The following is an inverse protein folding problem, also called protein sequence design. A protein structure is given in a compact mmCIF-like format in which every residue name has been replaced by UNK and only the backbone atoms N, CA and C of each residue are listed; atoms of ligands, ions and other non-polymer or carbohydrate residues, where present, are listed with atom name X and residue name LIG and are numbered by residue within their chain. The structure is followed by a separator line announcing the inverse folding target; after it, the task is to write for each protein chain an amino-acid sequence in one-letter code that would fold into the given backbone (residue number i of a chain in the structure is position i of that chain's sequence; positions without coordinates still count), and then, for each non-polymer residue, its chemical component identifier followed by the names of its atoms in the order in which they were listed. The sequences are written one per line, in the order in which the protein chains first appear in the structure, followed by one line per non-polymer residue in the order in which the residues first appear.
data_IF_422704895477
#
_entry.id   IF_422704895477
#
_cell.length_a   1.000
_cell.length_b   1.000
_cell.length_c   1.000
_cell.angle_alpha   90.00
_cell.angle_beta   90.00
_cell.angle_gamma   90.00
#
_symmetry.space_group_name_H-M   'P 1'
#
loop_
_entity.id
_entity.type
_entity.pdbx_description
1 polymer ?
#
# COMPACT_ATOMS: atom_id res chain seq x y z
N UNK A 1 15.01 6.43 -12.25
CA UNK A 1 15.70 5.24 -12.19
C UNK A 1 15.02 4.75 -10.56
N UNK A 2 14.91 5.56 -9.79
CA UNK A 2 14.68 5.71 -8.53
C UNK A 2 12.87 5.67 -8.24
N UNK A 3 12.45 6.30 -9.11
CA UNK A 3 10.81 6.30 -9.09
C UNK A 3 10.09 5.10 -8.59
N UNK A 4 10.33 3.82 -9.75
CA UNK A 4 9.91 2.62 -9.59
C UNK A 4 9.61 1.70 -8.17
N UNK A 5 11.08 2.01 -7.30
CA UNK A 5 10.35 1.32 -5.76
C UNK A 5 10.05 2.24 -5.02
N UNK A 6 9.72 3.76 -4.88
CA UNK A 6 8.96 4.70 -3.93
C UNK A 6 7.73 3.96 -4.77
N UNK A 7 7.18 3.49 -6.06
CA UNK A 7 5.38 3.27 -6.17
C UNK A 7 5.11 2.04 -5.41
N UNK A 8 6.45 0.93 -5.87
CA UNK A 8 6.57 -0.06 -5.03
C UNK A 8 6.19 -0.59 -3.95
N UNK A 9 6.82 0.42 -3.10
CA UNK A 9 6.54 0.48 -1.40
C UNK A 9 5.66 1.15 -1.56
N UNK A 10 4.96 1.77 -2.14
CA UNK A 10 3.72 2.71 -1.66
C UNK A 10 2.39 1.68 -2.06
N UNK A 11 2.44 0.60 -3.25
CA UNK A 11 1.19 -0.42 -3.61
C UNK A 11 1.47 -0.97 -2.78
N UNK A 12 2.49 -1.86 -1.96
CA UNK A 12 3.02 -3.04 -1.46
C UNK A 12 2.08 -2.38 0.09
N UNK A 13 2.74 -1.08 0.39
CA UNK A 13 2.19 -0.38 1.98
C UNK A 13 0.03 0.06 1.45
N UNK A 14 -0.24 0.17 0.46
CA UNK A 14 -1.93 -0.16 0.07
C UNK A 14 -2.53 -1.21 0.08
N UNK A 15 -1.77 -2.34 -0.58
CA UNK A 15 -1.90 -3.93 -0.70
C UNK A 15 -1.96 -4.10 0.39
N UNK A 16 -0.70 -3.84 2.18
CA UNK A 16 -1.11 -4.36 3.32
C UNK A 16 -2.43 -3.68 4.24
N UNK A 17 -2.31 -2.46 3.74
CA UNK A 17 -3.71 -1.84 4.31
C UNK A 17 -4.99 -2.07 3.99
N UNK A 18 -4.86 -2.38 2.69
CA UNK A 18 -6.45 -2.82 2.43
C UNK A 18 -6.50 -4.52 2.89
N UNK A 19 -6.06 -5.20 2.63
CA UNK A 19 -6.09 -6.84 3.12
C UNK A 19 -6.15 -7.28 4.48
N UNK A 20 -5.73 -5.99 5.23
CA UNK A 20 -5.59 -6.14 6.98
C UNK A 20 -7.15 -5.07 7.16
N UNK A 21 -6.41 -3.89 6.74
CA UNK A 21 -7.56 -3.12 7.22
C UNK A 21 -8.86 -3.28 6.55
N UNK A 22 -9.70 -3.91 5.43
CA UNK A 22 -11.00 -3.98 4.78
C UNK A 22 -11.45 -5.07 5.84
N UNK A 23 -10.96 -6.41 5.93
CA UNK A 23 -11.12 -7.30 6.64
C UNK A 23 -11.78 -7.21 7.97
N UNK A 24 -10.32 -6.30 8.45
CA UNK A 24 -10.81 -5.99 10.22
C UNK A 24 -12.41 -4.69 10.28
N UNK A 25 -12.13 -3.99 9.19
CA UNK A 25 -13.44 -2.90 9.48
C UNK A 25 -14.98 -3.78 8.86
N UNK A 26 -15.13 -4.99 8.52
CA UNK A 26 -15.47 -5.92 8.01
C UNK A 26 -16.24 -6.66 9.41
N UNK A 27 -14.98 -7.27 10.26
CA UNK A 27 -15.41 -7.99 11.05
C UNK A 27 -15.81 -7.05 12.74
N UNK A 28 -15.29 -5.72 12.45
CA UNK A 28 -15.63 -4.72 13.49
C UNK A 28 -17.28 -4.36 13.09
N UNK A 29 -17.48 -4.03 12.12
CA UNK A 29 -18.64 -4.08 11.93
C UNK A 29 -19.81 -4.91 12.24
N UNK A 30 -19.30 -6.08 11.51
CA UNK A 30 -20.54 -7.28 11.92
C UNK A 30 -20.59 -7.54 13.48
N UNK A 31 -19.54 -7.47 14.55
CA UNK A 31 -19.64 -8.12 15.70
C UNK A 31 -19.27 -5.98 16.12
N UNK A 32 -20.83 -5.32 16.29
CA UNK A 32 -20.52 -4.01 16.96
C UNK A 32 -20.49 -4.29 18.49
N UNK A 33 -19.90 -3.24 18.77
CA UNK A 33 -19.67 -3.63 20.91
C UNK A 33 -19.12 -4.66 21.26
N UNK A 34 -18.59 -5.57 20.19
CA UNK A 34 -17.75 -6.41 20.69
C UNK A 34 -16.32 -6.61 20.90
N UNK A 35 -15.72 -7.03 21.84
CA UNK A 35 -13.69 -7.09 21.74
C UNK A 35 -13.61 -6.83 20.70
N UNK A 36 -13.91 -7.64 19.48
CA UNK A 36 -13.25 -7.52 18.36
C UNK A 36 -12.99 -6.29 17.41
N UNK A 37 -14.47 -5.48 17.83
CA UNK A 37 -14.84 -4.00 17.62
C UNK A 37 -13.86 -3.24 18.21
N UNK A 38 -13.78 -2.94 19.96
CA UNK A 38 -13.14 -2.19 20.66
C UNK A 38 -11.78 -2.61 20.15
N UNK A 39 -11.25 -4.20 20.28
CA UNK A 39 -9.79 -3.76 19.85
C UNK A 39 -9.12 -3.23 18.64
N UNK A 40 -10.10 -3.79 17.33
CA UNK A 40 -9.79 -2.70 16.07
C UNK A 40 -9.85 -1.04 15.94
N UNK A 41 -11.06 -0.62 16.92
CA UNK A 41 -10.79 0.53 17.30
C UNK A 41 -9.48 1.31 17.84
N UNK A 42 -9.58 1.01 19.22
CA UNK A 42 -8.25 0.89 19.84
C UNK A 42 -6.91 0.64 18.87
N UNK A 43 -6.83 -0.33 18.60
CA UNK A 43 -5.69 -0.44 18.05
C UNK A 43 -5.49 0.57 16.46
N UNK A 44 -6.31 1.16 15.62
CA UNK A 44 -6.49 1.53 14.89
C UNK A 44 -6.07 3.15 15.41
N UNK A 45 -6.64 3.54 16.12
CA UNK A 45 -6.31 4.90 16.96
C UNK A 45 -4.83 4.80 17.74
N UNK A 46 -4.20 3.56 17.84
CA UNK A 46 -3.10 3.98 18.54
C UNK A 46 -1.35 3.53 17.07
N UNK A 47 -2.48 3.27 16.18
CA UNK A 47 -1.66 2.78 14.88
C UNK A 47 -1.45 4.15 13.82
N UNK A 48 -2.57 5.49 14.09
CA UNK A 48 -2.64 6.45 13.96
C UNK A 48 -1.51 7.81 14.56
N UNK A 49 -1.83 7.30 15.71
CA UNK A 49 -0.87 8.06 17.00
C UNK A 49 0.92 7.89 16.93
N UNK A 50 1.07 6.64 16.33
CA UNK A 50 2.59 6.43 16.48
C UNK A 50 3.24 7.13 15.53
N UNK A 51 3.81 8.05 15.34
CA UNK A 51 5.53 8.32 13.89
C UNK A 51 5.86 7.00 13.28
N UNK A 52 5.36 7.38 12.01
CA UNK A 52 5.71 5.96 11.07
C UNK A 52 7.72 5.99 11.26
N UNK A 53 8.15 6.61 11.25
CA UNK A 53 8.92 7.09 12.23
C UNK A 53 9.62 6.05 12.96
N UNK A 54 9.18 6.09 14.43
CA UNK A 54 9.66 5.39 15.39
C UNK A 54 9.05 3.77 15.40
N UNK A 55 7.78 3.66 14.93
CA UNK A 55 6.76 2.51 14.41
C UNK A 55 8.14 1.74 13.31
N UNK A 56 8.89 2.34 12.05
CA UNK A 56 9.69 1.50 11.50
C UNK A 56 10.93 1.48 12.26
N UNK A 57 11.79 2.10 13.37
CA UNK A 57 12.73 1.86 13.83
C UNK A 57 12.06 0.37 14.87
N UNK A 58 11.65 0.42 15.16
CA UNK A 58 10.77 -0.75 16.46
C UNK A 58 10.51 -1.63 15.65
N UNK A 59 9.98 -1.82 14.53
CA UNK A 59 9.79 -2.90 13.80
C UNK A 59 11.15 -3.48 13.68
N UNK A 60 11.90 -2.87 12.73
CA UNK A 60 13.00 -3.39 12.32
C UNK A 60 14.14 -3.30 14.25
N UNK A 61 13.77 -2.96 14.73
CA UNK A 61 14.50 -3.65 16.85
C UNK A 61 14.14 -5.13 16.51
N UNK A 62 12.78 -5.51 16.79
CA UNK A 62 12.07 -6.34 16.63
C UNK A 62 12.43 -7.52 16.13
N UNK A 63 12.14 -7.18 14.67
CA UNK A 63 11.98 -8.21 13.68
C UNK A 63 13.28 -8.53 12.97
N UNK A 64 14.54 -7.85 13.04
CA UNK A 64 15.85 -7.65 12.59
C UNK A 64 16.60 -8.22 13.49
N UNK A 65 16.79 -7.64 15.08
CA UNK A 65 17.38 -7.80 16.02
C UNK A 65 16.81 -8.79 17.03
N UNK A 66 15.38 -8.25 17.44
CA UNK A 66 15.80 -9.33 18.75
C UNK A 66 14.87 -11.04 18.29
N UNK A 67 14.18 -10.71 16.72
CA UNK A 67 14.20 -12.33 16.49
C UNK A 67 15.10 -12.97 15.65
N UNK A 68 16.44 -11.95 15.88
CA UNK A 68 17.67 -12.70 15.21
C UNK A 68 17.90 -14.30 15.25
N UNK A 69 17.55 -15.00 14.68
CA UNK A 69 18.23 -16.64 14.53
C UNK A 69 16.84 -17.16 14.92
N UNK A 70 15.30 -16.75 14.50
CA UNK A 70 14.05 -17.18 14.84
C UNK A 70 13.76 -17.29 13.11
N UNK A 71 13.04 -17.89 12.91
CA UNK A 71 12.31 -18.40 11.45
C UNK A 71 11.15 -17.00 10.79
N UNK A 72 11.22 -16.55 12.00
CA UNK A 72 10.32 -14.87 11.72
C UNK A 72 11.10 -13.55 11.62
N UNK A 73 12.43 -14.02 11.60
CA UNK A 73 13.42 -12.90 11.13
C UNK A 73 13.52 -12.23 9.87
N UNK A 74 13.27 -10.99 9.94
CA UNK A 74 13.36 -10.21 8.84
C UNK A 74 14.70 -9.14 8.56
N UNK A 75 14.54 -9.11 7.05
CA UNK A 75 15.65 -8.17 7.27
C UNK A 75 15.15 -6.36 7.40
N UNK A 76 16.36 -6.06 7.96
CA UNK A 76 15.78 -4.37 8.46
C UNK A 76 16.27 -3.57 7.58
N UNK A 77 16.93 -3.29 6.49
CA UNK A 77 17.09 -2.97 5.20
C UNK A 77 17.44 -3.53 4.09
N UNK A 78 17.64 -2.43 3.36
CA UNK A 78 18.28 -2.75 1.24
C UNK A 78 16.60 -3.53 1.02
N UNK A 79 16.99 -3.51 -0.13
CA UNK A 79 16.12 -4.15 -1.56
C UNK A 79 16.39 -5.58 -2.05
N UNK A 80 17.28 -6.23 -1.42
CA UNK A 80 17.95 -7.69 -1.83
C UNK A 80 19.01 -7.65 -0.73
N UNK A 81 18.90 -9.21 -0.59
CA UNK A 81 20.57 -9.50 0.20
C UNK A 81 21.35 -9.63 -0.68
N UNK A 82 22.91 -9.58 0.41
CA UNK A 82 24.02 -9.33 -0.46
C UNK A 82 24.27 -10.82 -1.25
N UNK A 83 24.63 -10.40 -2.59
CA UNK A 83 24.82 -11.60 -3.43
C UNK A 83 23.84 -11.82 -4.10
N UNK A 84 22.73 -11.35 -4.38
CA UNK A 84 21.58 -11.39 -4.68
C UNK A 84 21.39 -10.61 -5.88
N UNK A 85 21.22 -10.29 -7.37
CA UNK A 85 21.01 -9.54 -8.31
C UNK A 85 19.97 -9.50 -9.28
N UNK A 86 18.98 -8.19 -9.31
CA UNK A 86 17.73 -8.86 -10.18
C UNK A 86 18.19 -8.87 -11.73
N UNK A 87 17.90 -9.56 -12.61
CA UNK A 87 18.15 -9.34 -13.88
C UNK A 87 17.08 -8.50 -14.57
N UNK A 88 17.42 -7.19 -15.38
CA UNK A 88 15.76 -6.72 -15.84
C UNK A 88 15.19 -7.99 -16.86
N UNK A 89 14.08 -8.07 -16.81
CA UNK A 89 12.83 -9.07 -17.79
C UNK A 89 13.84 -8.73 -19.34
N UNK A 90 13.60 -7.80 -19.93
CA UNK A 90 14.05 -7.51 -21.07
C UNK A 90 15.40 -7.90 -21.56
N UNK A 91 16.71 -8.17 -20.22
CA UNK A 91 17.47 -9.24 -21.12
C UNK A 91 17.16 -10.65 -20.85
N UNK A 92 16.82 -10.98 -19.90
CA UNK A 92 16.06 -12.15 -19.87
C UNK A 92 15.40 -12.65 -21.40
N UNK A 93 14.56 -12.17 -21.89
CA UNK A 93 14.15 -12.25 -22.59
C UNK A 93 14.92 -12.06 -24.55
N UNK A 94 16.09 -11.33 -23.99
CA UNK A 94 16.74 -11.16 -25.19
C UNK A 94 16.54 -9.74 -26.31
N UNK A 95 16.06 -9.04 -25.34
CA UNK A 95 15.43 -7.74 -25.95
C UNK A 95 16.51 -6.82 -26.17
N UNK A 96 16.88 -6.45 -27.23
CA UNK A 96 17.98 -5.47 -27.22
C UNK A 96 16.92 -3.79 -27.04
N UNK A 97 17.40 -3.35 -25.85
CA UNK A 97 16.85 -2.05 -25.81
C UNK A 97 17.79 -1.63 -25.55
N UNK A 98 17.45 -0.27 -26.58
CA UNK A 98 18.17 0.95 -26.29
C UNK A 98 17.61 2.28 -24.98
N UNK A 99 18.47 2.27 -24.11
CA UNK A 99 18.21 2.79 -22.78
C UNK A 99 18.25 4.49 -22.85
N UNK A 100 18.69 5.08 -24.51
CA UNK A 100 18.14 6.67 -24.20
C UNK A 100 17.20 6.53 -25.22
N UNK A 101 16.57 5.14 -25.69
CA UNK A 101 15.18 5.93 -26.30
C UNK A 101 13.68 5.64 -25.02
N UNK A 102 13.20 6.76 -25.31
CA UNK A 102 12.12 7.16 -24.15
C UNK A 102 11.32 5.57 -24.07
N UNK A 103 11.14 4.64 -25.08
CA UNK A 103 10.68 3.52 -24.52
C UNK A 103 11.61 2.70 -24.31
N UNK A 104 12.69 2.70 -23.94
CA UNK A 104 13.83 2.31 -23.23
C UNK A 104 14.22 2.27 -21.94
N UNK A 105 13.60 3.74 -21.74
CA UNK A 105 13.23 4.39 -20.27
C UNK A 105 11.86 3.61 -19.62
N UNK A 106 10.96 3.49 -19.92
CA UNK A 106 9.98 2.96 -19.87
C UNK A 106 9.84 1.30 -19.52
N UNK A 107 10.64 0.58 -20.49
CA UNK A 107 11.44 -0.70 -19.56
C UNK A 107 12.05 -0.98 -18.87
N UNK A 108 13.30 0.37 -18.64
CA UNK A 108 14.04 0.14 -17.74
C UNK A 108 12.96 0.76 -15.77
N UNK A 109 12.10 1.30 -16.54
CA UNK A 109 11.06 2.11 -14.86
C UNK A 109 10.32 -0.27 -14.81
N UNK A 110 9.73 -0.47 -15.60
CA UNK A 110 9.05 -1.50 -15.34
C UNK A 110 10.47 -2.28 -14.52
N UNK A 111 11.16 -2.90 -14.93
CA UNK A 111 12.52 -3.42 -14.57
C UNK A 111 12.97 -3.52 -13.47
N UNK A 112 12.56 -2.12 -12.73
CA UNK A 112 13.33 -1.72 -11.39
C UNK A 112 12.34 -1.82 -10.60
N UNK A 113 10.95 -2.07 -11.01
CA UNK A 113 10.01 -2.95 -9.87
C UNK A 113 10.67 -4.50 -9.65
N UNK A 114 10.95 -4.65 -8.66
CA UNK A 114 11.69 -6.29 -8.39
C UNK A 114 11.25 -7.16 -7.97
N UNK A 115 9.35 -6.95 -7.48
CA UNK A 115 8.34 -7.60 -7.67
C UNK A 115 7.96 -8.48 -8.91
N UNK A 116 7.41 -6.98 -9.80
CA UNK A 116 6.91 -7.43 -11.10
C UNK A 116 8.41 -7.99 -12.03
N UNK A 117 9.28 -7.52 -12.04
CA UNK A 117 10.75 -7.88 -12.70
C UNK A 117 10.83 -9.61 -12.47
N UNK A 118 11.13 -9.76 -11.45
CA UNK A 118 11.01 -11.10 -10.48
C UNK A 118 9.71 -12.17 -10.84
N UNK A 119 8.99 -11.73 -10.97
CA UNK A 119 7.76 -12.44 -11.84
C UNK A 119 7.65 -12.74 -12.88
N UNK A 120 7.79 -11.60 -13.63
CA UNK A 120 7.83 -11.73 -15.11
C UNK A 120 8.79 -12.76 -15.43
N UNK A 121 10.05 -12.75 -15.24
CA UNK A 121 11.83 -13.73 -15.51
C UNK A 121 11.54 -15.02 -14.76
N UNK A 122 10.45 -15.43 -13.50
CA UNK A 122 10.70 -16.77 -12.95
C UNK A 122 11.35 -16.32 -11.65
N UNK A 123 11.77 -15.66 -11.19
CA UNK A 123 13.41 -15.97 -10.34
C UNK A 123 12.61 -15.38 -9.03
N UNK A 124 12.48 -16.96 -8.60
CA UNK A 124 11.45 -16.68 -7.17
C UNK A 124 12.44 -17.06 -6.09
N UNK A 125 13.23 -17.10 -6.65
CA UNK A 125 14.62 -16.85 -5.04
C UNK A 125 14.77 -14.78 -4.92
N UNK A 126 14.85 -14.28 -6.16
CA UNK A 126 14.98 -12.91 -5.77
C UNK A 126 13.37 -12.23 -5.50
N UNK A 127 12.16 -13.08 -6.17
CA UNK A 127 10.68 -12.32 -5.62
C UNK A 127 10.59 -12.66 -4.17
N UNK A 128 11.29 -13.79 -3.80
CA UNK A 128 11.11 -14.16 -2.06
C UNK A 128 11.88 -13.42 -1.33
N UNK A 129 12.94 -13.04 -1.74
CA UNK A 129 14.12 -11.61 -1.03
C UNK A 129 13.67 -10.50 -0.73
N UNK A 130 12.83 -9.94 -2.16
CA UNK A 130 12.24 -8.80 -2.47
C UNK A 130 11.31 -8.69 -1.59
N UNK A 131 10.24 -9.68 -1.68
CA UNK A 131 8.90 -9.47 -0.67
C UNK A 131 9.27 -9.55 1.09
N UNK A 132 10.28 -10.00 1.57
CA UNK A 132 10.82 -10.33 2.52
C UNK A 132 11.47 -8.86 2.98
N UNK A 133 12.58 -8.13 1.74
CA UNK A 133 12.86 -6.92 2.64
C UNK A 133 11.42 -6.01 2.80
N UNK A 134 10.60 -6.16 1.71
CA UNK A 134 9.25 -5.35 1.38
C UNK A 134 8.47 -5.37 3.23
N UNK A 135 8.17 -6.43 3.49
CA UNK A 135 7.63 -6.60 4.31
C UNK A 135 7.76 -5.31 5.75
N UNK A 136 8.71 -5.13 6.35
CA UNK A 136 8.73 -4.25 7.35
C UNK A 136 8.47 -2.54 6.76
N UNK A 137 8.84 -2.23 5.34
CA UNK A 137 8.60 -0.81 5.14
C UNK A 137 7.21 -0.56 4.88
N UNK A 138 6.58 -1.86 4.08
CA UNK A 138 5.46 -1.68 3.84
C UNK A 138 4.15 -1.20 4.96
N UNK A 139 4.76 -2.24 6.35
CA UNK A 139 3.95 -2.63 7.38
C UNK A 139 3.97 -1.07 7.94
N UNK A 140 5.50 -0.47 8.12
CA UNK A 140 5.75 0.78 9.04
C UNK A 140 4.96 1.89 7.98
N UNK A 141 4.69 1.79 6.57
CA UNK A 141 4.03 2.65 5.37
C UNK A 141 2.82 3.02 5.55
N UNK A 142 2.33 1.64 5.75
CA UNK A 142 0.90 1.19 5.38
C UNK A 142 -0.11 1.14 6.92
N UNK A 143 0.42 1.28 7.97
CA UNK A 143 0.11 1.29 9.03
C UNK A 143 -1.05 2.69 9.14
N UNK A 144 -0.90 3.56 8.69
CA UNK A 144 -1.62 4.26 9.35
C UNK A 144 -2.91 4.82 7.92
N UNK A 145 -2.48 4.16 6.42
CA UNK A 145 -3.76 4.06 6.14
C UNK A 145 -4.46 2.87 6.17
N UNK A 146 -4.16 1.57 6.87
CA UNK A 146 -4.91 0.59 7.06
C UNK A 146 -6.04 0.59 8.12
N UNK A 147 -5.53 1.47 9.37
CA UNK A 147 -6.59 2.06 10.27
C UNK A 147 -7.35 2.96 9.79
N UNK A 148 -6.97 3.84 8.92
CA UNK A 148 -8.15 4.81 8.10
C UNK A 148 -8.86 4.10 7.85
N UNK A 149 -8.72 2.89 6.89
CA UNK A 149 -9.27 2.14 5.80
C UNK A 149 -10.28 1.26 6.89
N UNK A 150 -9.81 0.72 7.53
CA UNK A 150 -10.50 -0.24 8.78
C UNK A 150 -11.71 0.76 9.23
N UNK A 151 -11.26 1.57 10.38
CA UNK A 151 -12.27 2.85 10.31
C UNK A 151 -13.73 2.87 9.35
N UNK A 152 -13.27 3.61 8.36
CA UNK A 152 -13.78 3.73 7.01
C UNK A 152 -14.86 2.41 6.55
N UNK A 153 -14.01 1.68 6.45
CA UNK A 153 -15.19 0.19 6.32
C UNK A 153 -16.15 -0.09 6.89
N UNK A 154 -15.84 -0.09 8.37
CA UNK A 154 -16.33 -0.40 9.50
C UNK A 154 -17.51 0.68 9.65
N UNK A 155 -17.42 1.92 9.10
CA UNK A 155 -18.24 2.68 9.26
C UNK A 155 -19.14 2.85 7.83
N UNK A 156 -19.12 2.46 7.05
CA UNK A 156 -19.43 1.96 5.61
C UNK A 156 -20.68 0.84 5.82
N UNK A 157 -20.05 -0.14 6.28
CA UNK A 157 -20.50 -1.50 6.80
C UNK A 157 -21.82 -1.36 7.68
N UNK A 158 -21.58 -0.54 9.09
CA UNK A 158 -22.78 0.00 9.70
C UNK A 158 -24.03 0.58 9.51
N UNK A 159 -23.49 1.51 8.72
CA UNK A 159 -24.58 2.41 7.67
C UNK A 159 -25.55 1.31 6.84
N UNK A 160 -24.85 0.90 5.74
CA UNK A 160 -25.37 -0.17 4.59
C UNK A 160 -26.42 -1.16 5.77
N UNK A 161 -25.80 -2.30 6.82
CA UNK A 161 -26.41 -3.21 7.58
C UNK A 161 -27.98 -2.99 8.26
N UNK A 162 -27.60 -1.12 8.01
CA UNK A 162 -29.16 -0.76 8.80
C UNK A 162 -30.12 -0.08 8.12
N UNK A 163 -29.99 -0.79 6.32
CA UNK A 163 -30.93 -0.78 5.31
C UNK A 163 -32.02 -1.77 5.11
N UNK A 164 -33.26 -1.16 4.77
CA UNK A 164 -34.07 -2.12 4.67
C UNK A 164 -33.92 -3.26 3.29
N UNK A 165 -33.11 -3.00 2.23
CA UNK A 165 -32.94 -4.65 1.45
C UNK A 165 -31.60 -4.98 1.96
N UNK A 166 -31.29 -4.69 3.19
CA UNK A 166 -30.14 -5.79 3.38
C UNK A 166 -31.30 -7.38 4.73
N UNK A 167 -32.14 -5.98 5.09
CA UNK A 167 -33.25 -6.83 5.93
C UNK A 167 -33.68 -7.68 5.50
N UNK A 168 -34.47 -7.25 4.09
CA UNK A 168 -35.41 -7.90 3.58
C UNK A 168 -34.42 -9.30 2.92
N UNK A 169 -32.88 -9.14 2.20
CA UNK A 169 -32.22 -9.99 1.66
C UNK A 169 -32.20 -11.24 2.90
N UNK A 170 -32.28 -10.90 4.68
CA UNK A 170 -32.23 -11.99 5.17
C UNK A 170 -33.37 -12.48 5.71
N UNK A 171 -34.39 -11.86 5.57
CA UNK A 171 -36.03 -12.34 5.70
C UNK A 171 -36.00 -13.28 4.17
N UNK A 172 -35.50 -13.08 3.20
CA UNK A 172 -35.48 -14.67 2.43
C UNK A 172 -34.79 -16.08 2.40
N UNK A 173 -34.02 -15.65 3.51
CA UNK A 173 -33.08 -17.06 3.87
C UNK A 173 -31.79 -17.17 3.66
N UNK A 174 -31.57 -15.68 2.96
CA UNK A 174 -29.88 -15.71 2.68
C UNK A 174 -28.95 -16.10 3.81
N UNK A 175 -28.18 -16.51 3.25
CA UNK A 175 -26.47 -16.73 4.56
C UNK A 175 -26.04 -15.54 4.62
N UNK A 176 -25.62 -15.02 5.70
CA UNK A 176 -24.93 -14.14 6.50
C UNK A 176 -23.48 -14.03 5.45
N UNK A 177 -23.00 -14.71 4.96
CA UNK A 177 -21.87 -14.33 4.02
C UNK A 177 -22.31 -13.53 3.01
N UNK A 178 -23.65 -14.26 2.10
CA UNK A 178 -24.05 -13.85 0.82
C UNK A 178 -24.72 -12.49 0.93
N UNK A 179 -25.28 -12.53 2.20
CA UNK A 179 -25.80 -10.57 2.55
C UNK A 179 -24.93 -10.04 3.15
N UNK A 180 -23.66 -10.09 3.66
CA UNK A 180 -22.99 -9.33 4.19
C UNK A 180 -21.67 -9.55 2.75
N UNK A 181 -21.15 -10.23 1.76
CA UNK A 181 -20.43 -9.66 1.20
C UNK A 181 -20.88 -9.56 -0.16
N UNK A 182 -22.05 -9.44 -0.35
CA UNK A 182 -22.47 -9.27 -1.84
C UNK A 182 -24.03 -8.57 -1.64
N UNK A 183 -24.67 -8.13 -0.61
CA UNK A 183 -25.42 -7.11 -0.22
C UNK A 183 -25.01 -5.80 0.71
N UNK A 184 -24.24 -6.49 1.44
CA UNK A 184 -23.43 -5.24 2.57
C UNK A 184 -22.48 -4.56 1.82
N UNK A 185 -21.17 -5.35 1.32
CA UNK A 185 -20.13 -4.75 1.48
C UNK A 185 -19.98 -4.11 0.18
N UNK A 186 -20.45 -4.98 -0.84
CA UNK A 186 -20.47 -4.24 -2.44
C UNK A 186 -21.12 -2.66 -2.34
N UNK A 187 -22.28 -2.61 -1.45
CA UNK A 187 -22.33 -0.75 -1.61
C UNK A 187 -21.37 0.21 -0.14
N UNK A 188 -21.22 -0.81 0.09
CA UNK A 188 -20.23 -0.48 1.46
C UNK A 188 -18.76 -0.03 0.91
N UNK A 189 -18.31 -0.25 -0.41
CA UNK A 189 -17.42 -0.12 -1.08
C UNK A 189 -17.37 1.01 -1.43
N UNK A 190 -18.07 2.45 -2.12
CA UNK A 190 -18.13 3.24 -2.42
C UNK A 190 -17.37 4.00 -1.71
N UNK A 191 -17.89 4.54 -0.25
CA UNK A 191 -16.92 5.62 0.51
C UNK A 191 -15.19 4.88 0.37
N UNK A 192 -15.27 3.43 1.01
CA UNK A 192 -13.84 3.03 1.41
C UNK A 192 -12.72 2.87 -0.36
N UNK A 193 -13.46 3.13 -1.43
CA UNK A 193 -12.55 3.47 -2.37
C UNK A 193 -12.04 4.56 -2.43
N UNK A 194 -12.81 5.54 -1.97
CA UNK A 194 -12.57 7.12 -1.96
C UNK A 194 -11.64 7.29 -1.08
N UNK A 195 -11.44 6.87 0.00
CA UNK A 195 -10.51 6.93 1.58
C UNK A 195 -9.36 6.28 0.98
N UNK A 196 -9.25 4.84 0.12
CA UNK A 196 -8.27 4.32 -0.23
C UNK A 196 -7.27 5.44 -2.03
N UNK A 197 -8.50 5.95 -2.40
CA UNK A 197 -7.66 6.71 -3.36
C UNK A 197 -6.95 8.19 -2.96
N UNK A 198 -7.78 8.68 -1.94
CA UNK A 198 -7.28 9.95 -0.65
C UNK A 198 -5.53 9.49 -0.20
N UNK A 199 -5.78 8.24 0.06
CA UNK A 199 -4.41 7.18 1.05
C UNK A 199 -3.47 7.05 -0.05
N UNK A 200 -3.27 7.34 -1.66
CA UNK A 200 -2.31 7.15 -2.22
C UNK A 200 -1.02 8.54 -2.20
N UNK A 201 -2.22 9.89 -1.90
CA UNK A 201 -1.11 10.65 -1.60
C UNK A 201 -0.26 11.07 -0.73
N UNK A 202 -1.10 10.54 0.44
CA UNK A 202 -0.26 10.55 2.36
C UNK A 202 1.08 9.55 2.03
N UNK A 203 0.51 8.26 1.39
CA UNK A 203 1.78 7.05 1.63
C UNK A 203 3.05 7.84 0.32
N UNK A 204 2.73 8.88 -1.01
CA UNK A 204 3.96 9.11 -1.51
C UNK A 204 4.74 10.22 -0.11
N UNK A 205 4.15 10.91 0.45
CA UNK A 205 4.65 11.46 1.75
C UNK A 205 5.36 11.08 2.57
N UNK A 206 4.87 9.99 3.09
CA UNK A 206 5.00 8.48 3.92
C UNK A 206 6.43 7.79 3.67
N UNK A 207 6.40 7.65 2.70
CA UNK A 207 7.52 7.06 1.88
C UNK A 207 8.63 7.22 1.84
N UNK A 208 9.50 9.33 1.84
CA UNK A 208 10.27 9.66 1.89
C UNK A 208 11.28 9.30 3.70
N UNK A 209 10.34 9.29 4.57
CA UNK A 209 10.86 8.81 5.81
C UNK A 209 10.81 7.57 6.09
N UNK A 210 9.97 6.52 5.38
CA UNK A 210 10.32 4.95 5.31
C UNK A 210 11.26 4.84 4.51
N UNK A 211 11.66 4.88 3.43
CA UNK A 211 12.92 4.87 2.42
C UNK A 211 13.90 5.65 3.09
N UNK A 212 13.92 6.34 4.07
CA UNK A 212 15.51 6.61 4.75
C UNK A 212 15.45 5.70 5.72
N UNK A 213 14.96 5.41 6.66
CA UNK A 213 14.74 4.26 7.88
C UNK A 213 15.29 3.22 7.39
N UNK A 214 14.68 2.69 6.15
CA UNK A 214 14.88 1.30 5.88
C UNK A 214 16.35 0.84 4.85
N UNK A 215 16.80 2.06 4.45
CA UNK A 215 17.96 2.39 3.62
C UNK A 215 17.26 2.44 1.92
N UNK A 216 16.54 2.08 1.54
CA UNK A 216 15.73 1.99 0.18
C UNK A 216 16.15 3.29 -0.37
N UNK A 217 16.61 3.03 -1.47
CA UNK A 217 17.26 3.24 -2.68
C UNK A 217 16.02 4.12 -3.77
N UNK A 218 15.04 4.81 -2.79
CA UNK A 218 14.04 5.39 -3.44
C UNK A 218 14.38 7.03 -3.70
N UNK A 219 13.10 7.72 -4.45
CA UNK A 219 12.77 9.16 -4.63
C UNK A 219 13.11 10.10 -3.33
N UNK A 220 12.34 9.32 -2.27
CA UNK A 220 12.12 10.15 -0.91
C UNK A 220 13.61 10.42 -0.53
N UNK A 221 14.50 9.12 -0.78
CA UNK A 221 15.89 9.45 -0.19
C UNK A 221 16.50 10.70 -0.80
N UNK A 222 16.18 10.90 -1.49
CA UNK A 222 17.27 11.61 -3.31
C UNK A 222 16.57 13.33 -2.68
N UNK A 223 15.17 12.91 -2.26
CA UNK A 223 14.27 14.13 -1.59
C UNK A 223 15.64 14.77 -0.37
N UNK A 224 15.37 13.99 0.49
CA UNK A 224 15.82 13.97 1.69
C UNK A 224 17.39 14.41 1.68
N UNK A 225 18.24 13.54 0.60
CA UNK A 225 19.80 14.12 0.40
C UNK A 225 19.63 15.63 0.01
N UNK A 226 19.06 16.38 -1.35
CA UNK A 226 18.78 17.40 -1.62
C UNK A 226 18.03 18.31 -0.59
N UNK A 227 17.30 17.86 0.24
CA UNK A 227 17.32 19.10 1.23
C UNK A 227 18.18 19.33 2.37
N UNK A 228 19.42 18.23 2.72
CA UNK A 228 20.46 18.18 3.27
C UNK A 228 21.35 19.00 2.80
N UNK A 229 21.81 19.12 1.43
CA UNK A 229 22.79 19.88 0.70
C UNK A 229 22.12 21.10 -0.12
N UNK A 230 20.84 21.71 0.30
CA UNK A 230 19.88 22.33 -0.20
C UNK A 230 19.70 22.84 -1.42
N UNK A 231 19.83 21.91 -2.44
CA UNK A 231 19.55 21.51 -3.87
C UNK A 231 18.12 21.75 -3.97
N UNK A 232 17.84 23.03 -4.34
CA UNK A 232 16.46 24.04 -4.53
C UNK A 232 15.80 23.15 -5.99
N UNK A 233 16.47 22.59 -6.93
CA UNK A 233 15.95 22.45 -8.21
C UNK A 233 15.81 21.18 -8.12
N UNK A 234 16.01 20.09 -6.91
CA UNK A 234 15.50 19.00 -7.18
C UNK A 234 14.60 18.72 -6.32
N UNK A 235 14.84 20.04 -4.85
CA UNK A 235 13.20 19.77 -4.13
C UNK A 235 11.92 20.52 -5.14
N UNK A 236 11.78 21.49 -5.74
CA UNK A 236 11.29 21.84 -6.69
C UNK A 236 10.46 21.21 -7.61
N UNK A 237 10.96 20.56 -8.82
CA UNK A 237 10.82 19.31 -9.32
C UNK A 237 10.43 17.89 -8.46
N UNK A 238 11.04 17.54 -7.75
CA UNK A 238 10.63 16.83 -6.73
C UNK A 238 8.51 17.05 -6.41
N UNK A 239 8.73 18.28 -5.63
CA UNK A 239 7.57 18.99 -5.35
C UNK A 239 6.66 19.09 -6.41
N UNK A 240 7.05 19.09 -7.24
CA UNK A 240 6.07 19.43 -9.02
C UNK A 240 5.52 18.39 -8.83
N UNK A 241 6.37 16.89 -9.32
CA UNK A 241 6.04 16.22 -9.61
C UNK A 241 5.36 15.22 -9.19
N UNK A 242 5.17 15.03 -7.46
CA UNK A 242 4.28 14.56 -6.54
C UNK A 242 2.99 15.63 -6.51
N UNK A 243 2.95 16.88 -6.79
CA UNK A 243 1.64 17.72 -6.91
C UNK A 243 1.17 17.35 -7.77
N UNK A 244 1.37 16.93 -9.03
CA UNK A 244 0.78 16.06 -10.62
C UNK A 244 0.87 15.15 -10.39
N UNK A 245 1.54 14.20 -9.53
CA UNK A 245 0.90 12.68 -9.90
C UNK A 245 -0.24 12.51 -8.68
N UNK A 246 -0.49 13.33 -7.76
CA UNK A 246 -1.50 13.37 -6.80
C UNK A 246 -2.88 13.76 -7.12
N UNK A 247 -2.70 15.06 -8.32
CA UNK A 247 -3.76 15.24 -8.95
C UNK A 247 -4.22 14.39 -10.13
N UNK A 248 -3.49 13.58 -10.44
CA UNK A 248 -3.88 12.21 -11.67
C UNK A 248 -4.54 11.15 -10.77
N UNK A 249 -4.06 11.08 -9.72
CA UNK A 249 -4.80 9.84 -8.54
C UNK A 249 -6.16 10.26 -8.14
N UNK A 250 -6.18 11.96 -7.90
CA UNK A 250 -7.50 12.05 -7.40
C UNK A 250 -8.46 12.35 -8.75
N UNK A 251 -7.87 12.25 -9.77
CA UNK A 251 -8.68 12.42 -11.05
C UNK A 251 -8.58 11.06 -11.29
N UNK A 252 -7.90 9.80 -11.19
CA UNK A 252 -8.44 8.96 -11.79
C UNK A 252 -9.63 7.87 -10.36
N UNK A 253 -9.56 8.54 -9.16
CA UNK A 253 -9.98 8.24 -8.36
C UNK A 253 -11.46 8.54 -8.75
N UNK A 254 -11.89 9.70 -8.61
CA UNK A 254 -13.10 10.49 -9.07
C UNK A 254 -13.61 9.94 -10.30
N UNK A 255 -12.74 9.62 -11.31
CA UNK A 255 -13.52 8.62 -12.35
C UNK A 255 -13.98 7.08 -12.34
N UNK A 256 -13.34 6.77 -11.21
CA UNK A 256 -13.39 5.42 -10.15
C UNK A 256 -14.95 5.38 -9.92
N UNK A 257 -15.95 6.40 -9.37
CA UNK A 257 -16.66 5.83 -8.94
C UNK A 257 -17.84 6.11 -10.63
N UNK A 258 -17.43 6.81 -11.23
CA UNK A 258 -18.37 6.08 -12.44
C UNK A 258 -18.73 4.64 -12.46
N UNK A 259 -17.76 3.88 -12.57
CA UNK A 259 -17.77 2.32 -12.74
C UNK A 259 -17.94 1.84 -11.50
N UNK A 260 -18.30 2.31 -10.11
CA UNK A 260 -18.32 1.53 -9.19
C UNK A 260 -19.50 2.23 -8.73
N UNK A 261 -20.56 3.22 -8.89
CA UNK A 261 -21.77 3.47 -8.75
C UNK A 261 -22.80 2.86 -9.62
N UNK A 262 -23.16 1.78 -9.03
CA UNK A 262 -24.48 1.16 -10.11
C UNK A 262 -25.49 2.31 -10.14
N UNK A 263 -25.88 3.38 -9.77
CA UNK A 263 -26.76 4.03 -10.56
C UNK A 263 -26.77 4.75 -11.17
N UNK A 264 -25.23 4.89 -11.67
CA UNK A 264 -25.32 5.34 -12.46
C UNK A 264 -25.82 4.64 -14.01
N UNK A 265 -26.27 5.07 -14.23
CA UNK A 265 -26.61 4.35 -15.94
C UNK A 265 -27.08 5.39 -17.11
N UNK A 266 -26.17 5.83 -17.50
CA UNK A 266 -26.20 6.58 -18.90
C UNK A 266 -27.40 5.51 -20.10
#
# INVERSE_FOLDING_TARGET
ERLPLTIELGMSALLVALLIGVPLGIMAALRRNSAIDVATMVGSNVGVSMPIFWLGLMLAYVFALLLKGTPLQLPPSGRLSSGLTSIPFYEVWGWQVDLKSGSGQLLQFFANLYLLNSLVTFQWEVLGDALRHLILPALALGTIPMAIIARMTRSAMLEVLGRDYVRTARAKGLSDLVVTMRHAFRNALLPVVTVVGLQLGTIFGGAVLTETIFNLAGVGRILFDAITTRDYPIIQGFTLAISIGYMLVNLLVDLSYGWLDPRIRY
#
